data_IF_241211272031
#
_entry.id   IF_241211272031
#
_cell.length_a   1.000
_cell.length_b   1.000
_cell.length_c   1.000
_cell.angle_alpha   90.00
_cell.angle_beta   90.00
_cell.angle_gamma   90.00
#
_symmetry.space_group_name_H-M   'P 1'
#
loop_
_entity.id
_entity.type
_entity.pdbx_description
1 polymer ?
#
# COMPACT_ATOMS: atom_id res chain seq x y z
N UNK A 1 -34.66 -17.86 -28.76
CA UNK A 1 -33.88 -19.10 -28.12
C UNK A 1 -33.40 -18.87 -26.94
N UNK A 2 -33.34 -19.46 -25.64
CA UNK A 2 -33.04 -19.19 -24.52
C UNK A 2 -31.68 -19.58 -24.36
N UNK A 3 -30.53 -18.50 -24.31
CA UNK A 3 -29.39 -18.97 -24.03
C UNK A 3 -29.18 -19.59 -22.41
N UNK A 4 -28.67 -20.91 -22.64
CA UNK A 4 -28.22 -21.32 -21.11
C UNK A 4 -27.19 -20.75 -20.41
N UNK A 5 -27.50 -20.42 -18.99
CA UNK A 5 -26.67 -19.41 -18.27
C UNK A 5 -25.11 -19.31 -18.38
N UNK A 6 -24.78 -20.69 -18.45
CA UNK A 6 -23.32 -20.69 -19.30
C UNK A 6 -23.06 -20.59 -20.51
N UNK A 7 -23.76 -20.67 -21.24
CA UNK A 7 -23.61 -19.69 -22.66
C UNK A 7 -23.59 -18.46 -22.45
N UNK A 8 -24.61 -17.97 -21.81
CA UNK A 8 -24.44 -16.07 -21.66
C UNK A 8 -23.19 -15.80 -21.11
N UNK A 9 -22.74 -16.95 -19.71
CA UNK A 9 -21.71 -16.25 -19.49
C UNK A 9 -20.52 -16.33 -20.21
N UNK A 10 -20.47 -17.46 -21.28
CA UNK A 10 -19.23 -17.74 -22.13
C UNK A 10 -19.46 -16.19 -23.34
N UNK A 11 -20.56 -15.59 -23.52
CA UNK A 11 -20.29 -14.78 -24.31
C UNK A 11 -19.84 -13.21 -23.73
N UNK A 12 -20.24 -13.31 -22.11
CA UNK A 12 -19.55 -12.05 -21.31
C UNK A 12 -18.47 -12.05 -21.13
N UNK A 13 -17.73 -12.95 -21.42
CA UNK A 13 -16.13 -13.55 -21.52
C UNK A 13 -15.41 -13.20 -22.53
N UNK A 14 -16.74 -13.35 -23.56
CA UNK A 14 -15.47 -12.72 -24.97
C UNK A 14 -15.89 -11.27 -25.01
N UNK A 15 -16.67 -10.55 -24.66
CA UNK A 15 -16.73 -8.97 -24.48
C UNK A 15 -15.63 -8.64 -23.38
N UNK A 16 -14.82 -9.23 -22.57
CA UNK A 16 -14.00 -8.81 -21.63
C UNK A 16 -14.75 -8.12 -20.40
N UNK A 17 -16.07 -8.88 -19.86
CA UNK A 17 -16.69 -8.65 -18.79
C UNK A 17 -16.98 -10.42 -17.44
N UNK A 18 -15.76 -10.28 -17.51
CA UNK A 18 -15.52 -11.49 -16.80
C UNK A 18 -15.82 -11.58 -15.24
N UNK A 19 -15.73 -10.07 -14.52
CA UNK A 19 -16.53 -10.13 -13.56
C UNK A 19 -17.88 -10.41 -13.51
N UNK A 20 -18.65 -9.95 -14.35
CA UNK A 20 -20.26 -10.13 -14.06
C UNK A 20 -20.07 -11.85 -14.80
N UNK A 21 -19.47 -12.02 -15.42
CA UNK A 21 -19.48 -13.65 -16.10
C UNK A 21 -19.24 -14.96 -14.52
N UNK A 22 -18.13 -14.46 -13.78
CA UNK A 22 -18.21 -15.11 -12.66
C UNK A 22 -19.39 -15.11 -11.41
N UNK A 23 -19.62 -14.24 -11.23
CA UNK A 23 -20.82 -13.94 -10.81
C UNK A 23 -22.30 -14.79 -10.77
N UNK A 24 -22.15 -14.59 -12.46
CA UNK A 24 -23.86 -15.74 -13.03
C UNK A 24 -23.35 -17.13 -12.78
N UNK A 25 -21.94 -17.43 -13.15
CA UNK A 25 -21.44 -19.36 -13.22
C UNK A 25 -21.61 -19.38 -11.49
N UNK A 26 -20.80 -18.50 -10.33
CA UNK A 26 -20.67 -19.11 -9.02
C UNK A 26 -21.98 -19.22 -8.58
N UNK A 27 -23.15 -18.38 -9.20
CA UNK A 27 -25.10 -18.71 -8.41
C UNK A 27 -25.33 -20.00 -9.24
N UNK A 28 -24.93 -20.08 -10.39
CA UNK A 28 -25.61 -21.20 -11.03
C UNK A 28 -25.39 -22.30 -10.47
N UNK A 29 -23.78 -22.66 -10.05
CA UNK A 29 -23.51 -23.88 -9.41
C UNK A 29 -23.68 -23.92 -8.27
N UNK A 30 -24.30 -22.85 -7.50
CA UNK A 30 -24.82 -22.72 -6.06
C UNK A 30 -26.35 -23.44 -6.22
N UNK A 31 -27.50 -23.29 -7.38
CA UNK A 31 -28.63 -22.86 -7.35
C UNK A 31 -28.74 -24.23 -8.26
N UNK A 32 -27.99 -24.60 -8.98
CA UNK A 32 -28.64 -25.80 -9.92
C UNK A 32 -28.32 -27.30 -9.67
N UNK A 33 -29.26 -27.77 -9.70
CA UNK A 33 -28.92 -29.56 -9.12
C UNK A 33 -28.51 -30.48 -10.14
N UNK A 34 -28.60 -30.40 -11.62
CA UNK A 34 -28.20 -30.84 -12.43
C UNK A 34 -26.50 -30.70 -12.33
N UNK A 35 -25.97 -32.16 -12.46
CA UNK A 35 -24.65 -32.29 -12.44
C UNK A 35 -23.77 -31.90 -13.35
N UNK A 36 -24.16 -32.52 -14.81
CA UNK A 36 -23.35 -32.12 -15.73
C UNK A 36 -23.85 -30.77 -16.18
N UNK A 37 -24.25 -29.44 -16.26
CA UNK A 37 -24.48 -28.58 -16.06
C UNK A 37 -23.84 -27.48 -15.19
N UNK A 38 -23.87 -28.22 -13.93
CA UNK A 38 -22.68 -27.39 -12.73
C UNK A 38 -21.26 -27.66 -13.05
N UNK A 39 -20.89 -29.10 -13.60
CA UNK A 39 -19.57 -29.66 -14.24
C UNK A 39 -19.28 -28.35 -15.19
N UNK A 40 -20.31 -28.39 -15.90
CA UNK A 40 -19.99 -27.02 -17.31
C UNK A 40 -19.07 -25.94 -16.83
N UNK A 41 -20.44 -25.00 -15.83
CA UNK A 41 -20.12 -24.02 -15.48
C UNK A 41 -18.95 -23.79 -14.47
N UNK A 42 -18.79 -24.68 -13.75
CA UNK A 42 -17.19 -24.87 -12.84
C UNK A 42 -16.24 -24.81 -14.16
N UNK A 43 -15.87 -25.51 -14.75
CA UNK A 43 -15.17 -25.53 -15.82
C UNK A 43 -15.02 -23.83 -16.38
N UNK A 44 -15.72 -23.22 -17.07
CA UNK A 44 -16.11 -22.13 -17.21
C UNK A 44 -15.23 -21.38 -16.07
N UNK A 45 -16.04 -21.25 -15.08
CA UNK A 45 -15.39 -20.43 -13.79
C UNK A 45 -13.70 -20.56 -13.96
N UNK A 46 -13.42 -21.71 -13.36
CA UNK A 46 -12.15 -22.15 -13.15
C UNK A 46 -10.99 -22.02 -14.23
N UNK A 47 -11.16 -22.57 -15.53
CA UNK A 47 -10.68 -22.70 -17.03
C UNK A 47 -10.80 -21.37 -17.23
N UNK A 48 -11.47 -20.86 -17.87
CA UNK A 48 -11.55 -19.94 -18.74
C UNK A 48 -11.58 -18.50 -17.94
N UNK A 49 -11.81 -18.03 -16.67
CA UNK A 49 -11.63 -17.29 -15.99
C UNK A 49 -10.70 -17.09 -14.55
N UNK A 50 -10.61 -17.80 -14.01
CA UNK A 50 -9.95 -17.79 -12.58
C UNK A 50 -8.67 -18.12 -13.14
N UNK A 51 -8.06 -19.59 -13.81
CA UNK A 51 -7.11 -19.71 -14.02
C UNK A 51 -6.03 -19.13 -15.33
N UNK A 52 -7.00 -18.47 -16.03
CA UNK A 52 -6.40 -17.60 -16.79
C UNK A 52 -6.58 -15.60 -16.46
N UNK A 53 -6.75 -15.70 -15.15
CA UNK A 53 -6.48 -14.21 -14.78
C UNK A 53 -4.98 -14.26 -15.40
N UNK A 54 -4.20 -13.14 -15.40
CA UNK A 54 -2.78 -12.95 -14.78
C UNK A 54 -2.52 -12.87 -13.44
N UNK A 55 -2.76 -12.15 -12.28
CA UNK A 55 -3.00 -12.34 -11.65
C UNK A 55 -4.39 -13.61 -10.54
N UNK A 56 -3.56 -14.49 -10.46
CA UNK A 56 -4.18 -15.98 -9.87
C UNK A 56 -4.66 -15.42 -8.16
N UNK A 57 -5.60 -15.41 -7.93
CA UNK A 57 -6.32 -15.26 -6.40
C UNK A 57 -6.66 -16.51 -6.03
N UNK A 58 -6.05 -17.06 -5.14
CA UNK A 58 -5.97 -18.82 -4.65
C UNK A 58 -7.18 -18.66 -3.57
N UNK A 59 -7.62 -17.63 -3.07
CA UNK A 59 -8.65 -17.76 -2.16
C UNK A 59 -9.97 -17.49 -2.75
N UNK A 60 -9.98 -17.07 -4.45
CA UNK A 60 -11.43 -17.91 -5.26
C UNK A 60 -10.73 -19.02 -5.37
N UNK A 61 -9.86 -19.78 -5.98
CA UNK A 61 -9.63 -20.58 -6.79
C UNK A 61 -9.74 -22.38 -5.77
N UNK A 62 -9.34 -21.80 -4.76
CA UNK A 62 -9.32 -22.82 -3.95
C UNK A 62 -10.31 -23.55 -3.47
N UNK A 63 -11.63 -22.72 -3.33
CA UNK A 63 -12.74 -23.46 -3.05
C UNK A 63 -13.65 -23.66 -4.15
N UNK A 64 -13.30 -23.47 -4.95
CA UNK A 64 -13.52 -24.29 -6.69
C UNK A 64 -12.87 -25.27 -6.64
N UNK A 65 -11.52 -26.10 -6.20
CA UNK A 65 -10.95 -27.38 -6.41
C UNK A 65 -11.25 -27.97 -5.34
N UNK A 66 -11.56 -27.25 -4.02
CA UNK A 66 -12.57 -28.04 -3.01
C UNK A 66 -13.78 -28.73 -3.85
N UNK A 67 -14.46 -27.69 -4.22
CA UNK A 67 -15.91 -28.14 -4.70
C UNK A 67 -16.01 -29.42 -6.12
N UNK A 68 -14.33 -29.33 -6.59
CA UNK A 68 -14.27 -30.30 -7.68
C UNK A 68 -14.00 -31.34 -7.45
N UNK A 69 -13.58 -31.80 -6.57
CA UNK A 69 -12.58 -32.75 -5.55
C UNK A 69 -13.64 -33.80 -5.03
N UNK A 70 -14.46 -32.82 -4.34
CA UNK A 70 -15.56 -33.61 -3.41
C UNK A 70 -16.52 -34.31 -4.19
N UNK A 71 -17.01 -33.72 -5.50
CA UNK A 71 -18.31 -34.00 -6.77
C UNK A 71 -17.71 -34.50 -7.97
N UNK A 72 -16.01 -34.98 -7.44
CA UNK A 72 -15.27 -35.93 -8.86
C UNK A 72 -15.56 -35.61 -10.04
N UNK A 73 -15.73 -34.17 -9.97
CA UNK A 73 -15.93 -33.21 -11.54
C UNK A 73 -14.72 -33.64 -12.51
N UNK A 74 -13.42 -33.54 -11.88
CA UNK A 74 -12.05 -33.40 -12.60
C UNK A 74 -11.56 -34.54 -11.71
N UNK A 75 -10.32 -35.32 -12.93
CA UNK A 75 -9.84 -36.48 -12.78
C UNK A 75 -8.66 -35.76 -11.20
N UNK A 76 -8.28 -37.03 -10.49
CA UNK A 76 -7.35 -36.24 -9.66
C UNK A 76 -5.73 -35.80 -10.11
N UNK A 77 -5.39 -36.48 -11.72
CA UNK A 77 -4.35 -35.48 -12.42
C UNK A 77 -4.86 -34.30 -12.66
N UNK A 78 -6.04 -34.02 -12.87
CA UNK A 78 -5.76 -32.35 -13.47
C UNK A 78 -6.58 -32.03 -12.12
N UNK A 79 -6.60 -32.29 -11.05
CA UNK A 79 -6.94 -31.55 -10.08
C UNK A 79 -5.09 -31.39 -9.21
N UNK A 80 -4.27 -32.51 -9.30
CA UNK A 80 -2.85 -32.42 -8.73
C UNK A 80 -2.13 -31.40 -9.93
N UNK A 81 -2.33 -31.42 -11.14
CA UNK A 81 -1.98 -29.92 -12.33
C UNK A 81 -2.45 -28.74 -12.02
N UNK A 82 -3.69 -28.10 -11.61
CA UNK A 82 -4.11 -27.46 -11.23
C UNK A 82 -3.29 -26.94 -9.90
N UNK A 83 -3.18 -27.74 -8.88
CA UNK A 83 -2.45 -27.22 -7.08
C UNK A 83 -1.12 -27.22 -7.38
N UNK A 84 -0.22 -27.90 -8.83
CA UNK A 84 1.70 -27.49 -9.14
C UNK A 84 1.23 -26.21 -10.10
N UNK A 85 0.48 -25.56 -10.55
CA UNK A 85 0.57 -24.30 -10.74
C UNK A 85 0.32 -23.54 -9.76
N UNK A 86 -0.13 -23.87 -8.16
CA UNK A 86 -0.08 -22.94 -7.27
C UNK A 86 1.41 -23.43 -6.89
N UNK A 87 2.22 -24.16 -7.10
CA UNK A 87 3.31 -24.20 -6.51
C UNK A 87 4.74 -23.95 -7.57
N UNK A 88 3.97 -23.58 -8.76
CA UNK A 88 4.93 -23.44 -10.10
C UNK A 88 4.59 -21.45 -9.76
N UNK A 89 3.48 -21.37 -9.91
CA UNK A 89 3.34 -19.55 -9.88
C UNK A 89 3.79 -18.90 -8.34
N UNK A 90 3.52 -19.89 -7.05
CA UNK A 90 3.83 -19.52 -5.72
C UNK A 90 5.22 -19.00 -5.95
N UNK A 91 6.19 -18.83 -7.11
CA UNK A 91 7.03 -18.40 -7.01
C UNK A 91 6.98 -17.22 -7.90
N UNK A 92 6.07 -15.98 -7.61
CA UNK A 92 6.44 -15.04 -7.25
C UNK A 92 7.36 -15.16 -6.31
N UNK A 93 8.54 -15.35 -6.22
CA UNK A 93 9.57 -15.53 -5.18
C UNK A 93 9.63 -13.57 -5.04
N UNK A 94 8.60 -12.94 -3.62
CA UNK A 94 8.18 -11.70 -3.73
C UNK A 94 10.72 -12.14 -3.69
N UNK A 95 11.15 -10.90 -4.55
CA UNK A 95 12.53 -10.73 -4.29
C UNK A 95 12.56 -10.17 -2.67
N UNK A 96 13.43 -11.24 -2.08
CA UNK A 96 14.15 -10.84 -0.89
C UNK A 96 14.95 -9.46 -0.96
N UNK A 97 14.61 -8.56 -1.19
CA UNK A 97 15.78 -7.51 -0.30
C UNK A 97 16.45 -7.61 0.81
N UNK A 98 17.79 -7.84 0.94
CA UNK A 98 18.74 -7.29 2.24
C UNK A 98 18.59 -6.47 2.01
N UNK A 99 18.04 -5.20 3.23
CA UNK A 99 17.99 -4.37 3.60
C UNK A 99 19.65 -3.42 3.51
N UNK A 100 19.19 -2.06 2.93
CA UNK A 100 20.27 -1.42 2.36
C UNK A 100 21.31 -0.97 4.25
N UNK A 101 22.41 -0.68 3.84
CA UNK A 101 22.76 0.14 5.32
C UNK A 101 22.28 1.10 5.57
N UNK A 102 22.22 2.08 4.36
CA UNK A 102 20.98 3.71 4.54
C UNK A 102 19.46 3.25 5.42
N UNK A 103 19.01 1.73 5.12
CA UNK A 103 17.92 2.04 5.73
C UNK A 103 18.10 1.67 7.18
N UNK A 104 19.28 0.65 7.63
CA UNK A 104 19.22 0.08 9.10
C UNK A 104 20.01 1.96 9.88
N UNK A 105 20.68 2.46 9.28
CA UNK A 105 20.99 4.10 9.75
C UNK A 105 19.93 4.83 9.55
N UNK A 106 18.85 4.69 8.71
CA UNK A 106 17.74 5.56 9.05
C UNK A 106 16.89 5.36 10.01
N UNK A 107 16.32 3.95 9.95
CA UNK A 107 15.44 3.06 10.96
C UNK A 107 16.07 3.52 12.54
N UNK A 108 17.80 3.15 12.91
CA UNK A 108 18.13 3.57 13.92
C UNK A 108 17.89 4.91 14.26
N UNK A 109 17.96 6.04 13.08
CA UNK A 109 18.20 7.40 13.59
C UNK A 109 16.56 7.74 14.20
N UNK A 110 15.35 6.98 13.77
CA UNK A 110 14.25 7.11 14.30
C UNK A 110 13.72 6.31 15.43
N UNK A 111 14.50 5.49 15.72
CA UNK A 111 14.39 5.02 16.67
C UNK A 111 15.00 5.02 17.74
N UNK A 112 16.22 6.08 17.82
CA UNK A 112 17.03 6.18 19.38
C UNK A 112 17.03 7.39 19.21
N UNK A 113 17.57 8.28 17.79
CA UNK A 113 17.62 9.56 17.86
C UNK A 113 16.83 10.57 17.70
N UNK A 114 15.42 10.13 16.79
CA UNK A 114 14.58 11.26 16.50
C UNK A 114 13.88 11.68 18.26
N UNK A 115 13.63 13.41 18.25
CA UNK A 115 12.97 14.02 19.39
C UNK A 115 14.58 14.19 20.28
N UNK A 116 15.92 13.66 19.91
CA UNK A 116 16.96 14.14 20.87
C UNK A 116 16.84 15.61 20.83
N UNK A 117 17.59 16.25 21.72
CA UNK A 117 17.24 17.44 22.25
C UNK A 117 18.70 18.32 21.61
N UNK A 118 18.94 17.92 20.18
CA UNK A 118 19.90 18.87 19.72
C UNK A 118 18.85 19.76 18.75
N UNK A 119 18.37 20.46 19.76
CA UNK A 119 17.45 21.81 19.02
C UNK A 119 17.94 22.69 17.87
N UNK A 120 19.27 22.96 18.20
CA UNK A 120 20.07 24.10 17.18
C UNK A 120 20.07 23.59 15.84
N UNK A 121 19.77 22.90 15.49
CA UNK A 121 19.85 22.28 13.88
C UNK A 121 18.75 23.14 13.06
N UNK A 122 18.73 24.70 12.66
CA UNK A 122 17.68 25.24 11.45
C UNK A 122 17.31 24.18 10.76
N UNK A 123 16.69 23.56 9.55
CA UNK A 123 16.39 23.00 8.43
C UNK A 123 17.12 24.22 7.36
N UNK A 124 17.36 23.51 6.22
CA UNK A 124 18.19 23.86 4.80
C UNK A 124 17.33 25.55 5.03
N UNK A 125 18.19 26.10 4.35
CA UNK A 125 17.10 28.04 3.70
C UNK A 125 16.15 27.22 2.56
N UNK A 126 15.97 25.66 2.36
CA UNK A 126 14.82 25.00 1.18
C UNK A 126 13.63 24.96 1.58
N UNK A 127 13.09 25.50 3.02
CA UNK A 127 12.13 24.70 3.75
C UNK A 127 11.67 26.06 3.95
N UNK A 128 10.11 26.41 3.79
CA UNK A 128 9.19 27.28 4.41
C UNK A 128 8.81 26.70 4.91
N UNK A 129 9.17 27.89 6.73
CA UNK A 129 8.67 27.83 7.27
C UNK A 129 7.28 28.46 8.40
N UNK A 130 6.33 27.57 8.67
CA UNK A 130 5.19 28.30 8.98
C UNK A 130 4.75 27.63 10.04
N UNK A 131 3.54 28.44 10.34
CA UNK A 131 2.94 28.47 11.85
C UNK A 131 2.02 27.49 11.98
N UNK A 132 1.39 27.33 13.35
CA UNK A 132 0.72 25.85 13.56
C UNK A 132 -0.55 25.74 12.57
N UNK A 133 -1.40 26.91 12.80
CA UNK A 133 -2.17 26.97 12.14
C UNK A 133 -2.85 26.72 10.83
N UNK A 134 -1.20 27.35 9.77
CA UNK A 134 -1.37 27.35 8.55
C UNK A 134 -1.18 25.99 8.88
N UNK A 135 0.06 25.09 9.27
CA UNK A 135 0.06 24.05 9.04
C UNK A 135 -1.06 22.85 9.33
N UNK A 136 -1.32 23.05 9.72
CA UNK A 136 -3.00 21.96 10.10
C UNK A 136 -3.99 22.65 9.32
N UNK A 137 -4.24 23.27 8.41
CA UNK A 137 -5.36 23.63 6.98
C UNK A 137 -3.69 22.89 6.03
N UNK A 138 -2.94 22.70 5.56
CA UNK A 138 -2.23 22.27 4.37
C UNK A 138 -1.75 20.59 4.68
N UNK A 139 -2.40 20.54 6.02
CA UNK A 139 -1.49 19.01 6.21
C UNK A 139 -3.22 18.37 5.79
N UNK A 140 -4.20 18.73 6.24
CA UNK A 140 -5.25 17.90 6.28
C UNK A 140 -6.38 18.30 5.77
N UNK A 141 -6.88 19.80 5.28
CA UNK A 141 -7.30 20.23 4.29
C UNK A 141 -6.94 19.59 2.77
N UNK A 142 -8.04 19.54 2.13
CA UNK A 142 -8.12 18.83 0.65
C UNK A 142 -8.60 20.13 -0.72
N UNK A 143 -8.80 21.87 0.36
CA UNK A 143 -9.11 22.73 -0.32
C UNK A 143 -8.20 23.76 0.30
N UNK A 144 -6.92 23.49 0.16
CA UNK A 144 -5.97 24.54 0.48
C UNK A 144 -5.72 25.77 -0.74
N UNK A 145 -5.90 26.39 -0.18
CA UNK A 145 -5.71 28.26 -0.68
C UNK A 145 -4.38 28.01 -1.53
N UNK A 146 -4.61 28.79 -2.59
CA UNK A 146 -3.13 29.33 -3.39
C UNK A 146 -2.55 30.00 -2.16
N UNK A 147 -1.12 30.29 -2.42
CA UNK A 147 0.00 28.97 -3.19
C UNK A 147 0.67 28.34 -3.02
N UNK A 148 -0.95 27.23 -1.72
CA UNK A 148 0.02 26.56 -1.23
C UNK A 148 -0.96 25.06 -1.58
N UNK A 149 0.03 23.82 -1.89
CA UNK A 149 -1.14 22.15 -2.52
C UNK A 149 -0.58 21.47 -0.74
N UNK A 150 -1.76 20.88 -0.90
CA UNK A 150 -1.95 19.80 0.49
C UNK A 150 -1.14 18.74 0.42
N UNK A 151 -0.47 18.62 1.91
CA UNK A 151 0.25 17.55 2.05
C UNK A 151 -0.19 16.19 1.92
N UNK A 152 -1.18 15.64 2.21
CA UNK A 152 -1.99 14.72 2.09
C UNK A 152 -1.74 13.92 0.26
N UNK A 153 -1.76 15.19 -0.19
CA UNK A 153 -2.19 14.63 -1.92
C UNK A 153 -0.70 14.53 -2.20
N UNK A 154 0.07 15.56 -1.71
CA UNK A 154 2.11 15.05 -2.70
C UNK A 154 1.91 13.76 -1.80
N UNK A 155 1.98 13.73 -0.72
CA UNK A 155 2.40 12.17 -0.23
C UNK A 155 1.85 10.91 -0.76
N UNK A 156 0.67 11.19 -0.71
CA UNK A 156 0.07 9.81 -1.61
C UNK A 156 0.17 9.71 -3.14
N UNK A 157 0.69 11.12 -3.50
CA UNK A 157 1.55 10.74 -5.34
C UNK A 157 2.57 10.12 -5.13
N UNK A 158 3.32 10.41 -4.09
CA UNK A 158 4.91 9.51 -3.94
C UNK A 158 4.79 8.07 -3.26
N UNK A 159 3.73 8.13 -2.31
CA UNK A 159 3.72 6.80 -1.86
C UNK A 159 3.56 5.37 -2.84
N UNK A 160 2.22 5.97 -3.97
CA UNK A 160 1.77 5.23 -5.03
C UNK A 160 3.08 5.25 -5.96
N UNK A 161 3.97 6.49 -6.19
CA UNK A 161 4.77 5.76 -7.17
C UNK A 161 5.58 4.45 -6.44
N UNK A 162 5.64 4.47 -5.19
CA UNK A 162 6.79 3.69 -4.70
C UNK A 162 6.66 2.25 -4.45
N UNK A 163 4.89 2.12 -4.09
CA UNK A 163 3.87 1.26 -4.25
C UNK A 163 3.90 0.38 -5.70
N UNK A 164 4.10 0.81 -6.94
CA UNK A 164 4.14 0.40 -8.17
C UNK A 164 4.91 -0.06 -8.41
N UNK A 165 5.85 0.52 -7.86
CA UNK A 165 7.45 0.36 -7.96
C UNK A 165 7.45 -1.15 -7.00
N UNK A 166 7.03 -1.32 -6.04
CA UNK A 166 7.19 -2.98 -5.67
C UNK A 166 6.52 -4.04 -5.76
N UNK A 167 5.31 -3.23 -6.55
CA UNK A 167 4.33 -4.30 -7.02
C UNK A 167 4.95 -4.97 -8.22
N UNK A 168 5.67 -3.88 -9.62
CA UNK A 168 6.35 -4.17 -10.50
C UNK A 168 7.28 -5.35 -9.97
N UNK A 169 8.49 -4.79 -9.36
CA UNK A 169 9.62 -5.53 -8.84
C UNK A 169 9.12 -6.92 -8.23
N UNK A 170 8.10 -6.95 -7.30
CA UNK A 170 7.63 -8.34 -6.90
C UNK A 170 8.37 -8.31 -5.14
N UNK A 171 8.66 -6.82 -4.74
CA UNK A 171 9.64 -7.11 -3.49
C UNK A 171 8.78 -7.55 -2.23
N UNK A 172 9.15 -8.22 -1.53
CA UNK A 172 9.11 -8.14 -0.18
C UNK A 172 9.00 -7.69 0.82
N UNK A 173 7.78 -7.41 1.48
CA UNK A 173 8.16 -5.70 2.25
C UNK A 173 7.48 -6.33 4.14
N UNK A 174 7.13 -7.92 4.02
CA UNK A 174 6.90 -8.24 5.37
C UNK A 174 8.12 -8.05 6.45
N UNK A 175 9.55 -7.77 6.49
CA UNK A 175 10.22 -6.98 6.93
C UNK A 175 10.28 -6.02 7.16
N UNK A 176 10.46 -4.82 6.14
CA UNK A 176 9.94 -3.75 6.94
C UNK A 176 9.15 -3.31 7.47
N UNK A 177 7.63 -4.21 6.87
CA UNK A 177 6.55 -4.24 8.34
C UNK A 177 6.62 -4.52 9.08
N UNK A 178 7.58 -5.27 9.84
CA UNK A 178 7.98 -5.98 11.10
C UNK A 178 8.49 -5.17 11.83
N UNK A 179 9.53 -4.36 11.22
CA UNK A 179 10.39 -3.27 11.60
C UNK A 179 9.57 -2.23 11.86
N UNK A 180 8.48 -1.56 10.87
CA UNK A 180 7.97 -0.51 11.12
C UNK A 180 6.69 -0.48 12.34
N UNK A 181 6.35 -1.86 12.57
CA UNK A 181 5.11 -2.30 13.85
C UNK A 181 6.02 -1.86 15.19
N UNK A 182 7.22 -2.38 15.34
CA UNK A 182 8.09 -1.89 16.26
C UNK A 182 8.81 -0.59 16.43
N UNK A 183 8.70 0.00 15.32
CA UNK A 183 9.41 1.52 15.31
C UNK A 183 8.10 2.21 15.75
N UNK A 184 6.71 2.06 15.24
CA UNK A 184 5.78 2.45 15.98
C UNK A 184 5.38 2.86 17.76
N UNK A 185 5.29 1.67 18.06
CA UNK A 185 5.66 1.11 19.34
C UNK A 185 6.16 2.46 19.97
N UNK A 186 7.48 2.35 19.60
CA UNK A 186 8.83 3.03 19.80
C UNK A 186 8.32 4.93 20.09
N UNK A 187 8.10 5.07 18.72
CA UNK A 187 7.38 6.48 18.73
C UNK A 187 6.39 6.89 19.44
N UNK A 188 5.49 6.21 19.36
CA UNK A 188 4.11 6.45 20.45
C UNK A 188 4.47 6.72 21.68
N UNK A 189 5.64 5.74 22.10
CA UNK A 189 6.16 5.71 23.94
C UNK A 189 6.86 6.97 24.09
N UNK A 190 7.35 7.69 22.82
CA UNK A 190 8.25 9.11 23.10
C UNK A 190 7.17 9.94 22.83
N UNK A 191 6.64 10.08 22.49
CA UNK A 191 5.34 11.28 22.30
C UNK A 191 4.46 11.40 23.04
N UNK A 192 3.96 9.98 23.77
CA UNK A 192 2.99 10.11 25.10
C UNK A 192 3.48 10.98 26.11
N UNK A 193 1.87 11.75 26.34
CA UNK A 193 2.18 13.07 27.24
C UNK A 193 3.11 13.97 26.71
N UNK A 194 3.20 14.51 25.33
CA UNK A 194 3.40 15.78 24.88
C UNK A 194 2.41 16.76 24.18
N UNK A 195 2.45 17.69 24.64
CA UNK A 195 1.60 18.82 24.01
C UNK A 195 2.36 19.64 22.89
N UNK A 196 3.03 18.43 21.59
CA UNK A 196 3.83 19.09 21.01
C UNK A 196 3.51 18.40 19.58
N UNK A 197 3.68 19.49 18.79
CA UNK A 197 3.09 19.29 17.34
C UNK A 197 3.47 17.69 16.61
N UNK A 198 4.56 17.47 17.05
CA UNK A 198 5.00 16.39 16.37
C UNK A 198 3.48 15.02 16.81
N UNK A 199 3.09 15.21 18.44
CA UNK A 199 2.29 14.28 18.37
C UNK A 199 0.25 14.66 18.31
N UNK A 200 0.45 15.79 17.51
CA UNK A 200 -0.61 16.15 17.29
C UNK A 200 -1.01 15.40 15.79
N UNK A 201 -0.06 15.94 15.13
CA UNK A 201 0.21 15.15 13.81
C UNK A 201 0.72 13.69 14.12
N UNK A 202 0.52 13.05 15.01
CA UNK A 202 1.12 11.30 14.90
C UNK A 202 0.77 10.77 14.02
N UNK A 203 -0.11 10.54 13.43
CA UNK A 203 -0.43 9.18 12.17
C UNK A 203 -0.03 9.97 10.97
N UNK A 204 0.25 11.47 10.67
CA UNK A 204 1.00 11.85 9.82
C UNK A 204 2.96 12.13 9.89
N UNK A 205 2.91 11.43 11.26
CA UNK A 205 4.30 11.53 11.21
C UNK A 205 4.74 10.00 10.95
N UNK A 206 4.10 9.05 11.44
CA UNK A 206 4.27 8.00 11.18
C UNK A 206 3.93 7.06 9.53
N UNK A 207 3.08 8.17 8.75
CA UNK A 207 3.13 7.61 7.40
C UNK A 207 4.07 8.44 6.83
N UNK A 208 4.78 9.46 7.12
CA UNK A 208 6.09 10.02 6.64
C UNK A 208 7.16 9.19 6.91
N UNK A 209 7.51 8.66 8.12
CA UNK A 209 8.87 7.72 8.21
C UNK A 209 8.54 6.47 7.78
N UNK A 210 7.20 6.18 7.82
CA UNK A 210 7.00 4.76 6.66
C UNK A 210 6.98 4.58 5.77
N UNK A 211 6.85 6.07 5.02
CA UNK A 211 6.96 6.54 3.47
C UNK A 211 8.77 6.50 3.00
N UNK A 212 9.60 6.82 4.38
CA UNK A 212 11.14 7.49 4.31
C UNK A 212 11.58 6.35 4.06
N UNK A 213 10.87 5.26 5.01
CA UNK A 213 11.62 3.91 5.05
C UNK A 213 11.53 2.89 4.20
N UNK A 214 10.81 3.35 3.82
CA UNK A 214 10.02 2.04 2.54
C UNK A 214 11.06 2.68 1.39
N UNK A 215 11.14 3.97 0.98
CA UNK A 215 12.20 4.28 -0.09
C UNK A 215 13.06 3.96 0.24
N UNK A 216 13.61 3.94 1.28
CA UNK A 216 14.88 3.77 1.71
C UNK A 216 15.63 2.10 1.51
N UNK A 217 13.93 1.12 2.15
CA UNK A 217 14.74 -0.43 1.72
C UNK A 217 14.13 -1.05 0.61
N UNK A 218 13.51 -0.38 -0.63
CA UNK A 218 13.68 -0.56 -1.81
C UNK A 218 14.48 0.17 -2.83
N UNK A 219 15.35 1.13 -2.14
CA UNK A 219 16.34 2.03 -2.80
C UNK A 219 15.47 2.97 -4.09
N UNK A 220 15.00 3.87 -3.27
CA UNK A 220 13.99 4.87 -4.40
C UNK A 220 14.44 6.11 -4.51
N UNK A 221 14.90 6.65 -4.83
CA UNK A 221 15.32 7.94 -5.20
C UNK A 221 13.89 8.76 -5.38
N UNK A 222 14.05 10.07 -4.41
CA UNK A 222 12.62 10.72 -4.57
C UNK A 222 13.15 12.52 -3.92
N UNK A 223 12.99 13.37 -4.34
CA UNK A 223 13.55 14.46 -3.97
C UNK A 223 12.68 14.96 -2.84
N UNK A 224 11.66 14.44 -2.57
CA UNK A 224 11.01 14.27 -1.47
C UNK A 224 11.39 13.54 0.01
N UNK A 225 11.41 12.21 -0.37
CA UNK A 225 12.06 11.48 0.67
C UNK A 225 13.39 12.32 1.37
N UNK A 226 14.19 12.49 0.72
CA UNK A 226 15.52 13.47 0.91
C UNK A 226 14.96 14.70 2.05
N UNK A 227 14.09 15.54 1.28
CA UNK A 227 13.39 16.58 1.99
C UNK A 227 12.75 16.42 3.24
N UNK A 228 12.11 15.32 3.06
CA UNK A 228 11.53 14.36 4.59
C UNK A 228 12.69 14.63 5.79
N UNK A 229 13.60 13.27 4.96
CA UNK A 229 14.59 12.79 6.03
C UNK A 229 15.12 14.25 6.57
N UNK A 230 15.35 15.13 5.78
CA UNK A 230 16.01 16.12 6.20
C UNK A 230 15.06 17.13 7.62
N UNK A 231 14.09 17.32 7.13
CA UNK A 231 12.79 17.82 8.08
C UNK A 231 12.88 16.95 9.49
N UNK A 232 12.93 15.72 9.89
CA UNK A 232 12.56 15.43 10.80
C UNK A 232 14.11 15.36 11.53
N UNK A 233 15.14 15.31 11.12
CA UNK A 233 16.80 15.13 11.34
C UNK A 233 16.86 16.39 11.95
N UNK A 234 16.11 17.50 12.18
CA UNK A 234 16.09 19.10 12.17
C UNK A 234 14.84 19.17 13.42
N UNK A 235 13.76 17.98 13.57
CA UNK A 235 12.69 17.88 14.62
C UNK A 235 11.63 19.10 14.02
N UNK A 236 11.59 18.99 12.71
CA UNK A 236 10.28 19.78 11.64
C UNK A 236 9.84 18.53 10.99
N UNK A 237 8.28 19.17 11.44
CA UNK A 237 7.45 18.06 10.85
C UNK A 237 6.86 18.68 9.66
N UNK A 238 7.16 18.04 8.30
CA UNK A 238 6.47 18.45 7.08
C UNK A 238 5.02 18.77 6.91
N UNK A 239 4.51 19.88 6.35
CA UNK A 239 2.66 20.30 6.53
C UNK A 239 2.08 20.51 5.54
N UNK A 240 3.32 20.92 4.27
CA UNK A 240 2.42 20.85 2.78
C UNK A 240 3.26 21.94 1.93
N UNK A 241 3.15 22.35 1.13
CA UNK A 241 4.00 22.62 -0.30
C UNK A 241 3.53 24.06 -0.73
N UNK A 242 4.51 24.97 -1.00
CA UNK A 242 4.59 26.13 -1.61
C UNK A 242 4.95 26.00 -2.82
N UNK A 243 4.26 26.95 -3.79
CA UNK A 243 4.55 26.68 -5.35
C UNK A 243 3.57 25.22 -5.90
N UNK A 244 4.69 25.07 -6.61
CA UNK A 244 3.94 23.49 -7.26
C UNK A 244 4.85 22.55 -6.93
N UNK A 245 4.59 21.55 -6.92
CA UNK A 245 5.46 20.61 -6.89
C UNK A 245 6.28 19.81 -8.55
N UNK A 246 7.64 19.30 -8.38
CA UNK A 246 8.23 19.22 -7.62
C UNK A 246 9.13 21.11 -7.42
N UNK A 247 8.75 22.28 -8.15
CA UNK A 247 9.78 23.18 -7.89
C UNK A 247 9.39 24.25 -7.32
N UNK A 248 8.56 24.17 -6.17
CA UNK A 248 8.31 24.68 -5.04
C UNK A 248 9.19 24.40 -3.23
N UNK A 249 8.44 24.94 -2.51
CA UNK A 249 9.19 24.44 -1.50
C UNK A 249 8.44 23.28 -0.46
N UNK A 250 9.04 22.73 0.44
CA UNK A 250 8.85 22.06 1.47
C UNK A 250 7.96 22.90 2.44
N UNK A 251 6.81 22.90 2.85
CA UNK A 251 6.76 23.77 3.77
C UNK A 251 6.52 22.84 5.38
N UNK A 252 7.34 23.77 6.32
CA UNK A 252 7.25 22.65 7.62
C UNK A 252 7.02 23.82 9.32
N UNK A 253 6.25 22.61 9.78
CA UNK A 253 6.51 23.65 11.21
C UNK A 253 7.27 23.38 12.06
N UNK A 254 7.81 23.29 13.33
CA UNK A 254 8.44 23.05 14.49
C UNK A 254 8.14 22.33 14.89
N UNK A 255 8.00 21.00 15.19
CA UNK A 255 7.71 20.12 15.71
C UNK A 255 7.48 19.87 17.38
N UNK A 256 8.44 20.66 17.33
CA UNK A 256 8.89 20.69 19.14
C UNK A 256 7.91 21.55 19.88
N UNK A 257 7.27 22.40 19.33
CA UNK A 257 6.97 23.38 19.75
C UNK A 257 5.59 22.91 20.66
N UNK A 258 5.02 23.14 21.41
CA UNK A 258 3.98 23.25 21.95
C UNK A 258 2.47 23.57 21.28
N UNK A 259 1.79 22.87 21.39
CA UNK A 259 0.17 23.62 20.48
C UNK A 259 -0.76 23.92 21.62
N UNK A 260 -1.01 24.92 21.46
CA UNK A 260 -2.54 25.07 22.36
C UNK A 260 -3.82 24.99 21.02
N UNK A 261 -4.81 24.19 21.24
CA UNK A 261 -6.13 23.63 20.89
C UNK A 261 -7.16 25.22 21.32
N UNK A 262 -6.92 26.32 20.67
CA UNK A 262 -8.32 27.04 20.63
C UNK A 262 -9.67 27.10 20.71
#
# INVERSE_FOLDING_TARGET
>A
MNLSKVEYAKKLIKFGKKVEAAEILKKFISENSDFSLRKNALEVLLFEIELKNDNLVWERIDPLIELAEEQSIFSKEKIDEIRSLKNTKIVNLKNEIIPTDKFEEIYSFFKNNFLSSNLNKKPSEIFYEIDFELAVKTAHDQNVKNPYESWNDIRKFIEKEIYNFIFSNSINIDYLDDKINKLNIVLENKLNNQDKVFYYFLDDVESDIYLILMACYVDFENILIDLLLEAYKCNYFPCGWKGNFPSGNLCVTNGMLEYEIK
#
